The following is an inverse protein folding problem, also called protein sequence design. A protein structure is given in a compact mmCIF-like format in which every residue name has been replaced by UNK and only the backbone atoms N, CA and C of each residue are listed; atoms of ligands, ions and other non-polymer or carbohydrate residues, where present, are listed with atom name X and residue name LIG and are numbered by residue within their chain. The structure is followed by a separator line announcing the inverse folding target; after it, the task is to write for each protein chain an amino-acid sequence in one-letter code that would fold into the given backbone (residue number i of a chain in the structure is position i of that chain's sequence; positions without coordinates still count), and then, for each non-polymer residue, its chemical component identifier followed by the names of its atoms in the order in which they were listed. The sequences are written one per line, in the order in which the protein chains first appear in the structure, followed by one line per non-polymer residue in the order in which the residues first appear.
data_IF_932907519431
#
_entry.id   IF_932907519431
#
_cell.length_a   1.000
_cell.length_b   1.000
_cell.length_c   1.000
_cell.angle_alpha   90.00
_cell.angle_beta   90.00
_cell.angle_gamma   90.00
#
_symmetry.space_group_name_H-M   'P 1'
#
loop_
_entity.id
_entity.type
_entity.pdbx_description
1 polymer ?
#
# COMPACT_ATOMS: atom_id res chain seq x y z
N UNK A 1 -8.01 18.39 -10.06
CA UNK A 1 -8.63 17.57 -9.99
C UNK A 1 -9.13 16.79 -9.46
N UNK A 2 -10.49 16.19 -9.14
CA UNK A 2 -10.46 14.68 -8.33
C UNK A 2 -11.31 13.79 -9.44
N UNK A 3 -10.98 12.84 -9.15
CA UNK A 3 -12.01 11.91 -9.80
C UNK A 3 -12.70 11.40 -8.49
N UNK A 4 -13.91 11.64 -8.60
CA UNK A 4 -15.27 11.06 -7.52
C UNK A 4 -16.39 10.26 -8.46
N UNK A 5 -16.36 9.15 -7.71
CA UNK A 5 -17.26 7.84 -8.23
C UNK A 5 -18.72 8.33 -7.73
N UNK A 6 -19.72 8.34 -8.67
CA UNK A 6 -20.99 9.14 -7.95
C UNK A 6 -21.91 7.94 -8.67
N UNK A 7 -23.50 7.98 -7.69
CA UNK A 7 -24.54 7.57 -8.43
C UNK A 7 -24.90 8.50 -9.02
N UNK A 8 -25.35 8.17 -10.20
CA UNK A 8 -25.57 8.93 -11.69
C UNK A 8 -27.49 7.90 -12.18
N UNK A 9 -27.52 7.08 -11.57
CA UNK A 9 -28.84 6.69 -11.76
C UNK A 9 -29.12 5.39 -11.08
N UNK A 10 -30.44 4.81 -11.99
CA UNK A 10 -30.52 3.29 -11.32
C UNK A 10 -31.02 2.55 -12.56
N UNK A 11 -30.43 0.76 -12.67
CA UNK A 11 -30.43 0.24 -14.04
C UNK A 11 -31.65 -0.48 -13.53
N UNK A 12 -31.88 -1.23 -14.77
CA UNK A 12 -33.42 -1.72 -14.98
C UNK A 12 -33.55 -3.16 -13.59
N UNK A 13 -32.51 -3.30 -12.70
CA UNK A 13 -32.71 -4.38 -11.91
C UNK A 13 -32.85 -3.92 -10.42
N UNK A 14 -33.09 -2.19 -10.34
CA UNK A 14 -32.77 -1.45 -8.93
C UNK A 14 -31.43 -1.00 -8.72
N UNK A 15 -30.02 -1.89 -9.28
CA UNK A 15 -28.95 -1.47 -8.77
C UNK A 15 -28.58 -0.26 -9.28
N UNK A 16 -27.68 0.61 -8.19
CA UNK A 16 -27.39 1.79 -8.75
C UNK A 16 -26.43 2.06 -9.60
N UNK A 17 -26.66 2.75 -10.82
CA UNK A 17 -26.03 3.44 -11.72
C UNK A 17 -24.52 4.01 -11.21
N UNK A 18 -23.71 3.67 -11.61
CA UNK A 18 -22.37 4.52 -10.81
C UNK A 18 -21.52 5.00 -11.90
N UNK A 19 -20.99 6.28 -11.97
CA UNK A 19 -19.89 7.00 -12.92
C UNK A 19 -18.79 7.28 -11.99
N UNK A 20 -17.75 7.77 -13.07
CA UNK A 20 -16.41 8.53 -12.58
C UNK A 20 -16.98 9.68 -13.29
N UNK A 21 -16.41 10.50 -12.18
CA UNK A 21 -16.78 12.24 -12.57
C UNK A 21 -15.90 12.76 -12.25
N UNK A 22 -14.88 13.46 -13.34
CA UNK A 22 -13.97 15.03 -12.68
C UNK A 22 -14.75 16.18 -12.27
N UNK A 23 -14.10 16.51 -11.21
CA UNK A 23 -14.26 17.51 -10.07
C UNK A 23 -13.58 18.49 -10.10
N UNK A 24 -13.41 19.75 -11.33
CA UNK A 24 -12.06 20.26 -10.54
C UNK A 24 -12.10 21.26 -9.38
N UNK A 25 -10.63 21.77 -8.81
CA UNK A 25 -10.74 22.22 -8.34
C UNK A 25 -11.18 23.30 -7.62
N UNK A 26 -11.85 24.36 -6.97
CA UNK A 26 -12.71 25.71 -7.62
C UNK A 26 -13.76 25.64 -8.01
N UNK A 27 -14.07 24.49 -8.04
CA UNK A 27 -15.93 24.44 -8.63
C UNK A 27 -16.46 24.65 -7.40
N UNK A 28 -17.91 25.58 -7.32
CA UNK A 28 -18.03 26.24 -6.43
C UNK A 28 -18.90 24.64 -5.85
N UNK A 29 -19.16 25.13 -4.12
CA UNK A 29 -19.47 23.77 -3.48
C UNK A 29 -18.57 22.78 -2.97
N UNK A 30 -17.46 22.62 -3.87
CA UNK A 30 -16.64 21.71 -3.31
C UNK A 30 -15.74 22.17 -2.79
N UNK A 31 -15.44 21.21 -1.64
CA UNK A 31 -14.48 21.74 -0.73
C UNK A 31 -13.25 20.42 -0.12
N UNK A 32 -12.34 20.89 0.07
CA UNK A 32 -11.61 19.74 0.86
C UNK A 32 -10.73 20.06 1.99
N UNK A 33 -10.93 19.34 2.99
CA UNK A 33 -10.20 19.71 3.92
C UNK A 33 -9.43 18.71 5.01
N UNK A 34 -7.86 19.10 4.80
CA UNK A 34 -7.08 18.46 5.29
C UNK A 34 -7.10 17.43 6.19
N UNK A 35 -7.10 16.35 6.59
CA UNK A 35 -7.20 15.87 7.70
C UNK A 35 -5.62 16.11 8.50
N UNK A 36 -5.23 16.14 9.59
CA UNK A 36 -4.14 16.37 10.67
C UNK A 36 -3.81 14.93 11.38
N UNK A 37 -2.94 14.93 12.39
CA UNK A 37 -2.44 13.82 13.10
C UNK A 37 -2.39 12.87 12.94
N UNK A 38 -2.26 11.88 11.69
CA UNK A 38 -1.74 11.03 11.53
C UNK A 38 -0.61 10.26 12.29
N UNK A 39 -0.48 9.27 12.08
CA UNK A 39 -0.04 8.46 12.53
C UNK A 39 1.25 8.28 11.78
N UNK A 40 0.84 8.20 10.20
CA UNK A 40 1.88 7.47 9.61
C UNK A 40 1.57 8.33 8.29
N UNK A 41 2.46 8.76 7.05
CA UNK A 41 2.70 9.27 6.22
C UNK A 41 2.46 10.45 6.12
N UNK A 42 2.98 11.30 7.34
CA UNK A 42 2.71 12.73 7.86
C UNK A 42 3.05 14.00 6.03
N UNK A 43 3.79 13.01 5.58
CA UNK A 43 4.08 14.43 4.26
C UNK A 43 2.73 14.07 3.05
N UNK A 44 2.24 13.08 3.43
CA UNK A 44 1.31 13.22 2.11
C UNK A 44 -0.12 13.68 2.36
N UNK A 45 -0.51 14.07 1.78
CA UNK A 45 -1.59 15.59 2.05
C UNK A 45 -2.84 14.29 1.59
N UNK A 46 -3.88 14.18 2.96
CA UNK A 46 -5.05 13.11 3.30
C UNK A 46 -6.04 14.05 3.53
N UNK A 47 -7.24 14.23 2.87
CA UNK A 47 -8.59 15.06 3.09
C UNK A 47 -9.64 14.27 3.24
N UNK A 48 -10.69 15.28 3.62
CA UNK A 48 -12.49 14.66 3.87
C UNK A 48 -12.51 15.79 2.44
N UNK A 49 -13.30 15.07 1.66
CA UNK A 49 -13.94 15.98 0.42
C UNK A 49 -15.38 15.78 1.09
N UNK A 50 -16.02 17.57 0.42
CA UNK A 50 -17.17 17.83 0.70
C UNK A 50 -17.66 18.36 -1.01
N UNK A 51 -18.95 17.61 -1.26
CA UNK A 51 -19.39 18.68 -2.38
C UNK A 51 -20.68 18.88 -1.94
N UNK A 52 -21.07 20.09 -2.19
CA UNK A 52 -22.20 20.93 -1.60
C UNK A 52 -22.96 21.40 -2.96
N UNK A 53 -23.94 21.07 -3.76
CA UNK A 53 -24.33 21.38 -5.10
C UNK A 53 -23.45 22.08 -6.13
N UNK A 54 -22.33 21.03 -6.05
CA UNK A 54 -21.43 21.05 -7.52
C UNK A 54 -22.00 20.75 -8.50
N UNK A 55 -21.93 21.69 -9.48
CA UNK A 55 -21.81 21.89 -10.71
C UNK A 55 -20.75 21.90 -11.92
N UNK A 56 -20.97 20.43 -12.78
CA UNK A 56 -19.78 20.01 -13.54
C UNK A 56 -19.92 19.73 -14.59
N UNK A 57 -19.47 20.07 -16.07
CA UNK A 57 -19.66 19.82 -17.36
C UNK A 57 -20.07 18.37 -17.39
N UNK A 58 -20.64 17.99 -18.29
CA UNK A 58 -20.64 16.61 -18.72
C UNK A 58 -19.51 16.30 -19.40
N UNK A 59 -18.61 16.98 -19.54
CA UNK A 59 -17.32 16.55 -20.48
C UNK A 59 -16.33 16.01 -19.68
N UNK A 60 -16.81 16.25 -18.44
CA UNK A 60 -15.82 15.68 -17.13
C UNK A 60 -16.44 14.53 -16.57
N UNK A 61 -16.95 13.40 -17.40
CA UNK A 61 -17.53 12.32 -17.27
C UNK A 61 -16.49 11.70 -17.56
N UNK A 62 -15.28 10.67 -16.75
CA UNK A 62 -14.48 10.01 -17.45
C UNK A 62 -15.07 8.32 -18.00
N UNK A 63 -14.77 8.52 -18.97
CA UNK A 63 -15.36 7.59 -19.86
C UNK A 63 -17.45 7.41 -20.28
N UNK A 64 -17.63 6.41 -20.14
CA UNK A 64 -19.23 6.08 -20.26
C UNK A 64 -20.12 6.11 -19.12
N UNK A 65 -21.10 6.66 -19.06
CA UNK A 65 -22.04 6.90 -17.93
C UNK A 65 -22.46 5.43 -17.24
N UNK A 66 -22.07 5.11 -16.30
CA UNK A 66 -22.46 3.78 -15.45
C UNK A 66 -21.51 2.87 -15.92
N UNK A 67 -20.10 3.36 -15.96
CA UNK A 67 -19.30 2.31 -16.66
C UNK A 67 -18.25 3.02 -14.97
N UNK A 68 -18.64 3.71 -14.11
CA UNK A 68 -17.41 4.00 -13.14
C UNK A 68 -16.90 2.78 -12.40
N UNK A 69 -18.12 2.01 -11.82
CA UNK A 69 -17.50 0.48 -11.27
C UNK A 69 -16.22 -0.57 -11.88
N UNK A 70 -16.48 -0.58 -13.37
CA UNK A 70 -15.71 -1.29 -14.07
C UNK A 70 -14.36 -0.55 -14.50
N UNK A 71 -14.71 0.32 -14.46
CA UNK A 71 -13.43 1.56 -14.26
C UNK A 71 -12.15 1.64 -13.59
N UNK A 72 -13.08 1.54 -12.27
CA UNK A 72 -12.33 1.52 -10.82
C UNK A 72 -11.59 0.14 -10.73
N UNK A 73 -12.24 -1.21 -11.17
CA UNK A 73 -11.86 -2.21 -10.96
C UNK A 73 -10.35 -2.55 -12.08
N UNK A 74 -10.55 -1.97 -13.23
CA UNK A 74 -9.56 -1.80 -13.75
C UNK A 74 -8.30 -1.84 -13.39
N UNK A 75 -8.83 -0.63 -12.66
CA UNK A 75 -7.28 0.22 -11.75
C UNK A 75 -6.66 -0.14 -10.68
N UNK A 76 -7.11 -1.25 -10.04
CA UNK A 76 -6.88 -1.79 -8.62
C UNK A 76 -6.06 -2.55 -8.68
N UNK A 77 -5.74 -3.48 -9.83
CA UNK A 77 -4.72 -4.65 -9.94
C UNK A 77 -2.71 -3.96 -10.07
N UNK A 78 -3.04 -2.43 -10.64
CA UNK A 78 -2.46 -1.56 -10.98
C UNK A 78 -2.06 -0.83 -9.29
N UNK A 79 -2.46 -0.39 -9.03
CA UNK A 79 -2.64 0.13 -7.32
C UNK A 79 -2.17 -1.05 -6.80
N UNK A 80 -2.35 -2.49 -6.45
CA UNK A 80 -2.11 -3.67 -6.09
C UNK A 80 -0.61 -3.47 -5.91
N UNK A 81 -0.37 -3.28 -7.01
CA UNK A 81 1.16 -3.49 -7.86
C UNK A 81 2.11 -2.38 -6.96
N UNK A 82 1.16 -1.19 -6.89
CA UNK A 82 2.17 0.00 -6.24
C UNK A 82 2.55 0.00 -4.92
N UNK A 83 1.69 -0.25 -4.55
CA UNK A 83 1.65 -0.85 -3.01
C UNK A 83 2.83 -2.10 -2.82
N UNK A 84 2.84 -3.04 -3.18
CA UNK A 84 3.18 -4.17 -3.22
C UNK A 84 5.17 -3.23 -3.31
N UNK A 85 5.20 -2.83 -4.65
CA UNK A 85 6.47 -1.71 -4.97
C UNK A 85 7.10 -1.42 -3.07
N UNK A 86 6.20 -0.52 -3.05
CA UNK A 86 6.34 0.22 -1.46
C UNK A 86 6.34 -0.71 -0.10
N UNK A 87 5.94 -1.37 -0.54
CA UNK A 87 6.15 -2.53 0.79
C UNK A 87 7.41 -2.79 0.91
N UNK A 88 8.07 -3.31 -0.40
CA UNK A 88 9.31 -3.98 -1.07
C UNK A 88 10.33 -3.07 -0.43
N UNK A 89 10.25 -2.08 -1.04
CA UNK A 89 10.80 -1.04 -0.99
C UNK A 89 11.31 -0.46 0.65
N UNK A 90 10.36 -0.32 1.42
CA UNK A 90 10.44 -0.04 2.58
C UNK A 90 10.68 -0.98 3.58
N UNK A 91 10.67 -2.39 2.79
CA UNK A 91 10.83 -3.61 4.09
C UNK A 91 12.97 -3.60 3.50
N UNK A 92 13.26 -3.47 1.92
CA UNK A 92 14.94 -3.32 1.85
C UNK A 92 15.39 -2.26 3.22
N UNK A 93 14.77 -0.90 2.69
CA UNK A 93 15.22 0.32 3.53
C UNK A 93 15.86 0.30 5.21
N UNK A 94 14.38 -0.40 5.94
CA UNK A 94 14.46 -0.42 6.79
C UNK A 94 15.72 -1.62 7.33
N UNK A 95 15.94 -2.77 6.73
CA UNK A 95 17.02 -3.79 6.64
C UNK A 95 18.22 -2.90 6.80
N UNK A 96 17.84 -2.26 5.82
CA UNK A 96 19.90 -1.55 5.74
C UNK A 96 19.95 -1.01 6.81
N UNK A 97 19.01 -0.09 7.38
CA UNK A 97 19.38 0.68 8.37
C UNK A 97 19.52 -0.60 9.84
N UNK A 98 19.22 -1.22 9.60
CA UNK A 98 19.27 -2.35 10.93
C UNK A 98 20.69 -2.92 10.78
N UNK A 99 21.00 -3.31 9.42
CA UNK A 99 21.91 -4.35 9.02
C UNK A 99 23.29 -3.40 9.72
N UNK A 100 23.45 -1.69 8.62
CA UNK A 100 23.87 -1.06 9.44
C UNK A 100 24.28 -0.77 10.86
N UNK A 101 23.50 -0.11 11.14
CA UNK A 101 23.65 -0.35 13.25
C UNK A 101 23.90 -1.66 13.57
N UNK A 102 23.82 -2.90 13.33
CA UNK A 102 24.43 -3.74 14.05
C UNK A 102 25.89 -3.81 13.87
N UNK A 103 26.15 -3.50 12.32
CA UNK A 103 27.79 -3.18 12.25
C UNK A 103 28.16 -2.40 12.94
N UNK A 104 27.93 -1.38 12.91
CA UNK A 104 28.41 -0.56 14.00
C UNK A 104 28.68 -0.31 15.49
N UNK A 105 27.38 -0.90 16.16
CA UNK A 105 27.11 -0.73 17.80
C UNK A 105 27.65 -1.82 18.00
N UNK A 106 27.94 -1.62 18.72
CA UNK A 106 29.32 -2.62 20.05
C UNK A 106 28.41 -3.07 21.61
N UNK A 107 28.26 -3.91 21.91
CA UNK A 107 27.99 -4.44 22.77
C UNK A 107 29.01 -6.05 23.48
N UNK A 108 29.34 -5.52 24.61
CA UNK A 108 30.37 -6.79 25.46
C UNK A 108 32.12 -6.76 24.45
N UNK A 109 32.35 -5.49 23.86
CA UNK A 109 33.55 -5.47 23.38
C UNK A 109 33.28 -5.59 21.69
N UNK A 110 32.31 -5.93 21.40
CA UNK A 110 31.66 -6.10 19.46
C UNK A 110 31.01 -6.15 18.95
N UNK A 111 30.71 -5.76 17.44
CA UNK A 111 29.54 -5.23 16.90
C UNK A 111 28.43 -6.80 16.98
N UNK A 112 27.06 -6.12 17.29
CA UNK A 112 25.88 -6.64 17.68
C UNK A 112 25.43 -7.65 16.57
N UNK A 113 26.15 -7.75 15.35
CA UNK A 113 26.11 -8.22 14.18
C UNK A 113 26.65 -9.90 14.07
N UNK A 114 27.26 -9.88 15.03
CA UNK A 114 28.43 -11.19 15.68
C UNK A 114 27.72 -11.95 16.35
N UNK A 115 26.97 -11.22 16.91
CA UNK A 115 25.82 -12.14 18.02
C UNK A 115 24.66 -12.98 16.93
N UNK A 116 24.98 -14.10 17.48
CA UNK A 116 23.67 -15.53 16.71
C UNK A 116 22.43 -15.04 16.32
N UNK A 117 21.83 -14.09 17.84
CA UNK A 117 20.33 -13.88 17.86
C UNK A 117 20.23 -12.47 17.02
N UNK A 118 21.18 -11.39 16.25
CA UNK A 118 21.48 -10.28 15.65
C UNK A 118 21.31 -10.93 14.23
N UNK A 119 22.49 -11.73 14.22
CA UNK A 119 22.68 -12.20 12.75
C UNK A 119 21.29 -12.94 11.78
N UNK A 120 20.95 -13.52 12.93
CA UNK A 120 19.72 -15.00 12.79
C UNK A 120 17.91 -13.93 12.25
N UNK A 121 18.27 -12.75 13.07
CA UNK A 121 17.05 -11.68 12.74
C UNK A 121 17.59 -11.22 11.03
N UNK A 122 18.77 -10.96 10.81
CA UNK A 122 18.75 -10.02 9.43
C UNK A 122 18.98 -11.58 8.91
N UNK A 123 18.78 -12.17 8.50
CA UNK A 123 19.26 -13.44 7.83
C UNK A 123 17.72 -13.78 7.43
N UNK A 124 16.78 -13.52 8.38
CA UNK A 124 15.59 -13.98 8.06
C UNK A 124 14.46 -12.76 7.24
N UNK A 125 15.55 -11.75 7.78
CA UNK A 125 14.71 -10.37 6.98
C UNK A 125 15.27 -10.41 5.37
N UNK A 126 16.56 -10.81 5.01
CA UNK A 126 16.96 -11.11 3.37
C UNK A 126 16.56 -12.25 3.07
N UNK A 127 16.49 -13.02 3.75
CA UNK A 127 14.89 -14.22 2.83
C UNK A 127 13.79 -13.88 2.60
N UNK A 128 12.94 -13.20 3.83
CA UNK A 128 11.80 -12.44 3.25
C UNK A 128 11.31 -11.40 1.92
N UNK A 129 12.83 -10.49 2.24
CA UNK A 129 12.88 -9.75 1.36
C UNK A 129 12.43 -9.94 -0.28
N UNK A 130 13.66 -11.31 -0.08
CA UNK A 130 14.14 -11.84 -1.39
C UNK A 130 12.68 -12.77 -1.88
N UNK A 131 12.45 -13.46 -1.15
CA UNK A 131 10.86 -13.88 -1.89
C UNK A 131 9.53 -12.60 -1.84
N UNK A 132 9.71 -11.54 -1.32
CA UNK A 132 8.34 -10.95 -1.34
C UNK A 132 9.30 -9.78 -2.80
N UNK A 133 10.81 -9.59 -3.30
CA UNK A 133 10.90 -9.54 -4.66
C UNK A 133 10.66 -10.61 -5.77
N UNK A 134 10.65 -11.42 -5.33
CA UNK A 134 10.40 -12.53 -6.69
C UNK A 134 8.88 -12.80 -6.97
N UNK A 135 8.04 -12.62 -5.77
CA UNK A 135 6.77 -12.05 -6.26
C UNK A 135 5.85 -11.23 -6.66
N UNK A 136 6.83 -9.92 -6.50
CA UNK A 136 6.37 -9.00 -6.92
C UNK A 136 6.86 -8.28 -8.68
N UNK A 137 8.00 -8.82 -8.60
CA UNK A 137 8.56 -8.90 -9.80
C UNK A 137 7.97 -10.19 -11.21
N UNK A 138 6.92 -11.05 -10.93
CA UNK A 138 6.89 -11.95 -11.05
C UNK A 138 5.04 -11.67 -11.78
N UNK A 139 4.69 -10.79 -10.66
CA UNK A 139 3.60 -10.24 -10.94
C UNK A 139 3.53 -9.23 -12.13
N UNK A 140 4.48 -8.44 -11.35
CA UNK A 140 4.75 -7.25 -12.97
C UNK A 140 5.77 -8.28 -14.30
N UNK A 141 5.99 -8.93 -14.54
CA UNK A 141 6.35 -9.73 -15.31
C UNK A 141 4.92 -10.21 -15.86
N UNK A 142 4.07 -11.05 -15.74
CA UNK A 142 2.77 -11.15 -16.14
C UNK A 142 2.19 -10.34 -16.71
N UNK A 143 2.08 -8.91 -16.07
CA UNK A 143 1.29 -7.72 -16.07
C UNK A 143 2.02 -7.13 -17.89
N UNK A 144 3.46 -6.99 -17.91
CA UNK A 144 4.27 -6.68 -18.85
C UNK A 144 3.59 -7.33 -20.22
N UNK A 145 3.63 -8.79 -19.74
CA UNK A 145 3.24 -9.78 -20.78
C UNK A 145 2.07 -9.90 -21.22
N UNK A 146 1.04 -8.74 -20.86
CA UNK A 146 -0.71 -9.11 -21.12
C UNK A 146 -0.87 -10.05 -20.58
N UNK A 147 -0.60 -11.39 -19.86
CA UNK A 147 -0.87 -11.87 -19.13
C UNK A 147 -2.14 -12.18 -17.68
N UNK A 148 -3.03 -12.48 -17.29
CA UNK A 148 -3.94 -12.53 -16.44
C UNK A 148 -2.84 -12.28 -15.43
N UNK A 149 -2.80 -11.16 -14.49
CA UNK A 149 -2.29 -10.93 -13.27
C UNK A 149 -2.65 -10.62 -12.11
N UNK A 150 -4.21 -10.50 -12.13
CA UNK A 150 -4.80 -10.26 -10.96
C UNK A 150 -4.25 -10.57 -9.63
N UNK A 151 -4.43 -12.08 -9.98
CA UNK A 151 -4.24 -13.24 -8.35
C UNK A 151 -2.70 -12.83 -7.78
N UNK A 152 -1.91 -12.89 -8.90
CA UNK A 152 -0.25 -12.42 -8.38
C UNK A 152 -0.26 -11.06 -7.62
N UNK A 153 -1.03 -9.96 -8.30
CA UNK A 153 -0.51 -9.10 -7.52
C UNK A 153 -1.39 -8.42 -6.63
N UNK A 154 -2.55 -9.64 -6.19
CA UNK A 154 -3.10 -9.50 -4.98
C UNK A 154 -2.19 -9.89 -4.32
N UNK A 155 -1.91 -10.95 -4.06
CA UNK A 155 -0.56 -12.30 -3.55
C UNK A 155 0.41 -10.85 -3.35
N UNK A 156 1.18 -10.38 -4.20
CA UNK A 156 2.27 -9.31 -3.97
C UNK A 156 2.01 -8.18 -3.25
N UNK A 157 0.35 -7.50 -3.05
CA UNK A 157 0.13 -6.67 -2.55
C UNK A 157 0.14 -7.04 -0.86
N UNK A 158 -0.36 -8.53 -0.69
CA UNK A 158 -0.96 -8.88 0.55
C UNK A 158 0.71 -8.99 0.92
N UNK A 159 1.68 -10.09 0.27
CA UNK A 159 2.69 -10.69 1.01
C UNK A 159 3.64 -9.02 1.11
N UNK A 160 3.74 -8.33 0.27
CA UNK A 160 4.86 -7.66 0.24
C UNK A 160 4.56 -6.59 1.79
N UNK A 161 3.50 -5.97 1.79
CA UNK A 161 2.89 -5.04 2.73
C UNK A 161 3.45 -5.68 4.26
N UNK A 162 2.87 -7.29 4.50
CA UNK A 162 2.89 -7.88 5.93
C UNK A 162 4.60 -7.87 5.68
N UNK A 163 5.77 -8.10 5.00
CA UNK A 163 6.93 -8.25 5.13
C UNK A 163 7.29 -7.40 5.42
N UNK A 164 7.46 -6.01 5.09
CA UNK A 164 7.35 -4.85 5.52
C UNK A 164 7.25 -5.01 7.12
N UNK A 165 6.10 -5.02 7.45
CA UNK A 165 5.84 -4.81 8.63
C UNK A 165 6.61 -5.70 9.53
N UNK A 166 7.13 -7.00 9.04
CA UNK A 166 7.88 -8.16 10.08
C UNK A 166 9.54 -7.92 9.73
N UNK A 167 9.59 -7.20 8.75
CA UNK A 167 11.10 -6.48 8.72
C UNK A 167 11.22 -5.42 9.44
N UNK A 168 10.41 -4.36 9.73
CA UNK A 168 10.47 -3.34 10.37
C UNK A 168 10.32 -3.10 11.73
N UNK A 169 9.95 -4.14 12.01
CA UNK A 169 9.40 -4.73 13.69
C UNK A 169 11.03 -5.34 14.22
N UNK A 170 11.63 -6.34 13.04
CA UNK A 170 12.51 -6.66 13.62
C UNK A 170 14.06 -5.57 13.82
N UNK A 171 13.93 -4.87 12.79
CA UNK A 171 14.41 -3.57 12.08
C UNK A 171 14.72 -2.82 13.72
N UNK A 172 13.59 -2.63 14.49
CA UNK A 172 13.41 -1.57 15.52
C UNK A 172 14.32 -2.35 16.51
N UNK A 173 13.81 -3.55 16.54
CA UNK A 173 14.43 -4.42 17.95
C UNK A 173 15.64 -4.65 17.91
N UNK A 174 16.43 -4.20 16.44
CA UNK A 174 17.96 -4.67 16.54
C UNK A 174 18.81 -3.09 16.96
N UNK A 175 18.20 -2.06 16.57
CA UNK A 175 18.40 -0.62 16.89
C UNK A 175 18.03 -0.66 18.63
N UNK A 176 17.12 -1.55 19.38
CA UNK A 176 17.13 -1.89 20.65
C UNK A 176 16.15 -0.02 20.73
N UNK A 177 16.14 0.39 21.93
CA UNK A 177 15.54 1.65 22.86
C UNK A 177 15.95 2.68 21.59
N UNK A 178 16.95 2.61 20.91
CA UNK A 178 16.83 4.08 19.53
C UNK A 178 16.02 3.91 18.44
N UNK A 179 16.05 2.47 18.34
CA UNK A 179 14.55 2.03 18.03
C UNK A 179 13.41 3.01 17.72
N UNK A 180 13.08 3.31 18.80
CA UNK A 180 11.72 4.15 19.26
C UNK A 180 11.89 5.49 19.20
N UNK A 181 13.27 6.15 18.78
CA UNK A 181 13.21 7.71 18.95
C UNK A 181 13.63 8.59 17.95
N UNK A 182 12.30 9.17 17.52
CA UNK A 182 12.21 9.94 16.25
C UNK A 182 14.02 10.56 15.06
N UNK A 183 14.90 10.57 16.20
CA UNK A 183 16.22 10.61 15.29
C UNK A 183 16.51 9.36 14.72
N UNK A 184 16.64 8.25 14.66
CA UNK A 184 16.66 7.29 13.96
C UNK A 184 15.27 6.78 13.07
N UNK A 185 15.79 7.43 11.75
CA UNK A 185 14.33 6.37 10.67
C UNK A 185 14.23 5.65 10.84
N UNK A 186 14.11 4.26 11.24
CA UNK A 186 14.06 3.24 11.34
C UNK A 186 12.49 3.16 12.03
N UNK A 187 12.42 4.16 13.15
CA UNK A 187 11.13 4.55 13.79
C UNK A 187 9.52 4.78 12.68
N UNK A 188 9.99 6.11 11.71
CA UNK A 188 8.95 6.00 10.55
C UNK A 188 8.90 5.07 9.47
N UNK A 189 9.74 4.22 9.65
CA UNK A 189 9.22 3.39 8.70
C UNK A 189 8.37 2.19 9.26
N UNK A 190 8.28 2.13 10.83
CA UNK A 190 7.40 1.16 11.70
C UNK A 190 6.00 2.01 11.61
N UNK A 191 6.11 3.02 12.03
CA UNK A 191 4.99 4.32 11.74
C UNK A 191 4.06 3.45 10.41
N UNK A 192 5.10 3.99 9.13
CA UNK A 192 4.41 4.08 7.85
C UNK A 192 3.66 2.35 6.99
N UNK A 193 5.02 1.36 7.80
CA UNK A 193 4.21 0.36 7.42
C UNK A 193 2.85 0.16 7.25
N UNK A 194 2.25 0.39 8.26
CA UNK A 194 0.01 -0.34 8.79
C UNK A 194 -0.54 0.40 7.91
N UNK A 195 -0.28 1.66 7.15
CA UNK A 195 -1.32 1.76 5.93
C UNK A 195 -0.82 0.75 4.80
N UNK A 196 0.12 0.15 4.71
CA UNK A 196 0.03 -0.52 3.61
C UNK A 196 -0.69 -2.18 3.55
N UNK A 197 -1.04 -2.38 4.87
CA UNK A 197 -1.98 -3.20 5.34
C UNK A 197 -3.73 -2.81 5.25
N UNK A 198 -3.52 -1.50 5.05
CA UNK A 198 -5.02 -1.34 4.97
C UNK A 198 -5.67 -0.55 3.93
N UNK A 199 -5.07 0.15 3.63
CA UNK A 199 -4.87 1.08 2.23
C UNK A 199 -4.91 0.27 1.15
N UNK A 200 -5.44 0.28 -0.28
CA UNK A 200 -5.75 0.05 -1.49
C UNK A 200 -6.05 -1.58 -1.39
N UNK A 201 -7.03 -1.35 -0.53
CA UNK A 201 -8.00 -3.07 0.15
C UNK A 201 -6.69 -3.95 1.22
N UNK A 202 -8.02 -4.03 2.77
CA UNK A 202 -7.09 -4.48 3.36
C UNK A 202 -6.33 -5.88 3.03
N UNK A 203 -5.64 -6.78 3.96
CA UNK A 203 -5.19 -7.89 4.17
C UNK A 203 -5.67 -8.81 3.92
N UNK A 204 -7.27 -8.69 4.76
CA UNK A 204 -8.54 -9.58 4.25
C UNK A 204 -9.18 -9.32 2.88
N UNK A 205 -8.93 -8.42 2.72
CA UNK A 205 -9.79 -7.99 1.29
C UNK A 205 -8.66 -8.52 0.00
N UNK A 206 -8.00 -8.81 0.37
CA UNK A 206 -6.67 -8.87 -0.85
C UNK A 206 -6.41 -11.08 -0.79
N UNK A 207 -7.06 -11.59 0.84
CA UNK A 207 -7.33 -12.69 0.75
C UNK A 207 -8.28 -13.24 -0.28
N UNK A 208 -9.65 -12.44 0.02
CA UNK A 208 -10.98 -12.87 -0.88
C UNK A 208 -10.66 -12.75 -1.90
N UNK A 209 -9.62 -11.71 -2.54
CA UNK A 209 -9.40 -11.39 -3.87
C UNK A 209 -8.79 -12.98 -4.40
N UNK A 210 -7.81 -13.38 -3.66
CA UNK A 210 -6.82 -14.35 -4.04
C UNK A 210 -7.93 -15.66 -3.98
N UNK A 211 -8.55 -15.75 -2.74
CA UNK A 211 -10.06 -17.13 -2.53
C UNK A 211 -10.41 -17.16 -3.57
N UNK A 212 -11.08 -16.37 -4.14
CA UNK A 212 -11.57 -16.55 -5.30
C UNK A 212 -11.28 -17.36 -6.72
N UNK A 213 -10.02 -16.18 -7.16
CA UNK A 213 -9.10 -16.46 -8.23
C UNK A 213 -8.98 -18.11 -8.13
N UNK A 214 -8.47 -18.51 -6.50
CA UNK A 214 -8.36 -20.04 -6.50
C UNK A 214 -9.50 -21.41 -6.36
N UNK A 215 -10.64 -20.46 -6.57
CA UNK A 215 -11.98 -21.45 -6.65
C UNK A 215 -12.52 -21.62 -4.92
N UNK A 216 -12.51 -21.28 -4.07
CA UNK A 216 -12.88 -21.10 -2.95
C UNK A 216 -14.61 -20.59 -2.68
N UNK A 217 -14.73 -19.79 -3.88
CA UNK A 217 -16.16 -19.49 -4.28
C UNK A 217 -16.95 -19.80 -5.61
N UNK A 218 -17.71 -20.82 -5.99
CA UNK A 218 -18.48 -21.19 -6.83
C UNK A 218 -19.49 -20.18 -6.98
#
# INVERSE_FOLDING_TARGET
VCTVQAVTGTRSEGKKEVSCIMVPNGTPGFTANKMTGKMMWRSSDTGELFFDDCEVSEENLLGRRGEGFHQMLSTLDNGRLAIAAMGLGGAQGAYELALKYAKERKQFGVPISTFQAISFKLADMATLIEAARNLLYKACKLKDAGQPFSKHAAMAKLYCSEVMGKVVDQAVQVHGGYGLMREYNVERFYRDYKLLTIGEGTSEIQRIVISRQIGCFS
#
